data_IF_854294591775
#
_entry.id   IF_854294591775
#
_cell.length_a   1.000
_cell.length_b   1.000
_cell.length_c   1.000
_cell.angle_alpha   90.00
_cell.angle_beta   90.00
_cell.angle_gamma   90.00
#
_symmetry.space_group_name_H-M   'P 1'
#
loop_
_entity.id
_entity.type
_entity.pdbx_description
1 polymer ?
#
# COMPACT_ATOMS: atom_id res chain seq x y z
N UNK A 1 50.79 -32.73 86.93
CA UNK A 1 49.61 -33.37 86.76
C UNK A 1 49.24 -33.78 85.65
N UNK A 2 48.42 -35.04 86.73
CA UNK A 2 48.83 -36.17 85.83
C UNK A 2 47.30 -36.72 84.32
N UNK A 3 48.33 -37.49 84.07
CA UNK A 3 46.99 -38.47 83.07
C UNK A 3 45.91 -38.13 81.92
N UNK A 4 45.07 -38.97 80.87
CA UNK A 4 45.76 -39.77 80.37
C UNK A 4 44.74 -39.58 78.12
N UNK A 5 45.55 -40.59 77.75
CA UNK A 5 45.06 -41.40 76.71
C UNK A 5 43.54 -40.99 76.11
N UNK A 6 44.00 -40.80 74.62
CA UNK A 6 43.16 -42.20 73.23
C UNK A 6 42.28 -41.30 72.79
N UNK A 7 41.28 -41.67 71.19
CA UNK A 7 41.83 -41.98 70.39
C UNK A 7 41.08 -42.20 69.32
N UNK A 8 41.22 -42.81 67.84
CA UNK A 8 40.71 -43.19 66.59
C UNK A 8 40.66 -41.63 65.51
N UNK A 9 42.21 -42.19 64.48
CA UNK A 9 42.13 -43.32 62.70
C UNK A 9 40.86 -42.68 61.92
N UNK A 10 41.46 -42.45 60.91
CA UNK A 10 41.15 -42.75 59.53
C UNK A 10 40.58 -41.49 58.96
N UNK A 11 41.98 -41.17 58.08
CA UNK A 11 41.75 -40.73 56.58
C UNK A 11 40.34 -39.80 55.95
N UNK A 12 40.42 -39.17 55.32
CA UNK A 12 40.91 -39.09 53.88
C UNK A 12 41.21 -37.30 53.68
N UNK A 13 42.44 -36.53 53.90
CA UNK A 13 42.78 -35.68 52.60
C UNK A 13 41.96 -34.63 51.70
N UNK A 14 42.84 -33.63 52.31
CA UNK A 14 42.46 -32.35 51.64
C UNK A 14 43.50 -32.26 50.27
N UNK A 15 43.53 -30.78 49.51
CA UNK A 15 44.38 -30.28 48.23
C UNK A 15 44.07 -30.81 46.98
N UNK A 16 43.24 -29.97 46.67
CA UNK A 16 43.80 -29.15 45.80
C UNK A 16 44.59 -29.51 44.19
N UNK A 17 44.04 -30.05 43.60
CA UNK A 17 44.66 -29.44 42.24
C UNK A 17 43.26 -29.68 41.28
N UNK A 18 43.28 -28.24 40.60
CA UNK A 18 42.57 -28.37 39.09
C UNK A 18 42.38 -28.90 38.11
N UNK A 19 41.70 -29.04 37.40
CA UNK A 19 41.86 -29.70 35.68
C UNK A 19 41.64 -31.24 35.38
N UNK A 20 40.69 -31.75 35.77
CA UNK A 20 39.74 -32.45 34.28
C UNK A 20 38.66 -33.13 34.81
N UNK A 21 37.40 -33.79 33.97
CA UNK A 21 36.76 -34.35 34.27
C UNK A 21 35.07 -33.80 34.57
N UNK A 22 34.33 -33.34 34.35
CA UNK A 22 32.95 -33.72 34.14
C UNK A 22 32.35 -33.76 32.49
N UNK A 23 32.90 -34.71 31.64
CA UNK A 23 32.05 -35.53 30.63
C UNK A 23 30.46 -35.85 31.37
N UNK A 24 29.34 -35.07 31.40
CA UNK A 24 27.64 -35.76 30.91
C UNK A 24 27.03 -34.65 31.02
N UNK A 25 26.95 -33.81 29.91
CA UNK A 25 25.77 -32.87 29.69
C UNK A 25 24.72 -33.55 28.49
N UNK A 26 24.56 -34.81 28.00
CA UNK A 26 23.59 -35.41 27.64
C UNK A 26 22.38 -35.95 28.24
N UNK A 27 21.16 -35.81 27.87
CA UNK A 27 19.92 -36.59 27.89
C UNK A 27 19.44 -35.57 28.99
N UNK A 28 18.32 -34.85 28.54
CA UNK A 28 17.23 -34.11 29.39
C UNK A 28 17.06 -33.05 28.91
N UNK A 29 17.01 -32.31 27.70
CA UNK A 29 15.84 -31.20 26.64
C UNK A 29 15.51 -31.60 25.38
N UNK A 30 14.56 -33.42 25.88
CA UNK A 30 13.52 -33.33 24.49
C UNK A 30 12.43 -33.58 25.25
N UNK A 31 11.39 -32.81 24.98
CA UNK A 31 9.99 -32.83 25.23
C UNK A 31 9.17 -31.21 26.21
N UNK A 32 9.89 -30.15 25.30
CA UNK A 32 8.85 -29.33 25.21
C UNK A 32 9.45 -28.33 24.07
N UNK A 33 9.66 -28.88 22.97
CA UNK A 33 10.09 -27.87 21.78
C UNK A 33 9.43 -28.53 20.64
N UNK A 34 8.06 -29.30 20.91
CA UNK A 34 7.25 -29.68 19.16
C UNK A 34 5.90 -29.05 19.30
N UNK A 35 6.09 -28.00 20.68
CA UNK A 35 4.42 -27.17 20.74
C UNK A 35 4.51 -26.03 20.26
N UNK A 36 6.03 -25.26 19.35
CA UNK A 36 6.01 -23.89 19.17
C UNK A 36 5.65 -23.75 18.06
N UNK A 37 5.34 -24.31 17.39
CA UNK A 37 5.37 -24.02 15.91
C UNK A 37 4.00 -24.45 14.85
N UNK A 38 2.87 -24.59 15.93
CA UNK A 38 1.49 -24.67 15.81
C UNK A 38 0.18 -23.97 15.99
N UNK A 39 1.23 -23.10 17.21
CA UNK A 39 -0.17 -22.32 17.38
C UNK A 39 -0.08 -20.62 17.11
N UNK A 40 1.05 -20.08 16.08
CA UNK A 40 1.26 -18.61 16.57
C UNK A 40 0.65 -18.27 15.04
N UNK A 41 0.29 -19.60 13.65
CA UNK A 41 -0.71 -18.54 12.76
C UNK A 41 -2.30 -18.52 13.18
N UNK A 42 -2.90 -18.86 13.85
CA UNK A 42 -4.43 -18.70 13.78
C UNK A 42 -4.76 -16.82 14.84
N UNK A 43 -3.52 -16.70 15.46
CA UNK A 43 -3.77 -15.30 16.01
C UNK A 43 -3.41 -14.03 14.84
N UNK A 44 -2.40 -14.54 13.81
CA UNK A 44 -2.19 -13.44 13.05
C UNK A 44 -3.22 -13.60 11.90
N UNK A 45 -3.58 -14.69 11.61
CA UNK A 45 -4.89 -15.09 10.81
C UNK A 45 -6.13 -14.85 10.96
N UNK A 46 -6.59 -14.30 12.75
CA UNK A 46 -7.73 -13.69 13.30
C UNK A 46 -7.49 -12.39 13.14
N UNK A 47 -6.28 -12.19 13.31
CA UNK A 47 -6.08 -10.40 13.71
C UNK A 47 -6.37 -10.10 12.23
N UNK A 48 -5.90 -10.49 11.22
CA UNK A 48 -5.87 -10.10 9.78
C UNK A 48 -7.15 -10.24 9.34
N UNK A 49 -8.18 -11.59 9.52
CA UNK A 49 -9.40 -11.70 9.20
C UNK A 49 -10.51 -10.70 10.04
N UNK A 50 -9.89 -10.21 11.20
CA UNK A 50 -10.24 -8.75 11.68
C UNK A 50 -10.27 -7.98 11.45
N UNK A 51 -9.41 -7.57 10.60
CA UNK A 51 -8.65 -6.25 9.93
C UNK A 51 -9.63 -6.07 8.64
N UNK A 52 -9.66 -7.38 7.97
CA UNK A 52 -10.51 -7.65 6.54
C UNK A 52 -11.98 -7.16 7.19
N UNK A 53 -12.44 -7.76 8.31
CA UNK A 53 -13.56 -7.63 8.22
C UNK A 53 -13.79 -5.89 9.03
N UNK A 54 -13.03 -5.46 9.36
CA UNK A 54 -13.02 -4.01 9.78
C UNK A 54 -13.16 -3.03 8.50
N UNK A 55 -12.35 -3.27 7.45
CA UNK A 55 -12.18 -2.76 6.55
C UNK A 55 -13.61 -3.30 5.07
N UNK A 56 -14.43 -4.16 5.68
CA UNK A 56 -15.50 -4.47 4.33
C UNK A 56 -16.35 -3.21 4.52
N UNK A 57 -16.48 -3.12 3.90
CA UNK A 57 -17.81 -1.73 3.44
C UNK A 57 -18.86 -2.69 3.33
N UNK A 58 -19.86 -2.02 4.28
CA UNK A 58 -21.06 -2.38 4.86
C UNK A 58 -22.30 -2.53 3.23
N UNK A 59 -23.07 -3.71 3.40
CA UNK A 59 -23.33 -4.42 2.45
C UNK A 59 -24.14 -2.78 1.32
N UNK A 60 -24.26 -3.35 -0.09
CA UNK A 60 -24.48 -2.42 -0.69
C UNK A 60 -25.71 -1.40 -0.52
N UNK A 61 -27.13 -2.58 -0.15
CA UNK A 61 -28.46 -2.24 0.67
C UNK A 61 -28.19 -1.40 1.43
N UNK A 62 -27.63 -1.13 2.26
CA UNK A 62 -27.28 -0.36 3.94
C UNK A 62 -27.31 0.97 3.00
N UNK A 63 -26.96 1.36 2.49
CA UNK A 63 -26.86 2.67 1.77
C UNK A 63 -27.66 3.16 0.57
N UNK A 64 -28.71 4.59 0.74
CA UNK A 64 -29.36 5.46 -0.03
C UNK A 64 -28.52 5.96 -1.04
N UNK A 65 -28.48 6.04 -2.48
CA UNK A 65 -27.90 6.97 -2.86
C UNK A 65 -28.97 8.82 -2.83
N UNK A 66 -27.47 9.63 -2.49
CA UNK A 66 -28.19 11.03 -2.37
C UNK A 66 -29.19 11.77 -4.20
N UNK A 67 -30.13 12.33 -3.52
CA UNK A 67 -31.19 12.40 -4.35
C UNK A 67 -30.35 13.59 -5.79
N UNK A 68 -30.42 12.77 -7.02
CA UNK A 68 -30.34 13.72 -7.98
C UNK A 68 -31.25 14.98 -8.21
N UNK A 69 -30.33 15.50 -8.60
CA UNK A 69 -30.81 17.34 -8.95
C UNK A 69 -31.48 16.97 -10.95
N UNK A 70 -31.86 18.06 -11.24
CA UNK A 70 -32.66 18.17 -12.56
C UNK A 70 -32.23 18.00 -13.30
N UNK A 71 -30.80 18.80 -13.51
CA UNK A 71 -29.95 18.24 -14.65
C UNK A 71 -29.09 17.27 -14.71
N UNK A 72 -28.78 16.01 -13.52
CA UNK A 72 -28.70 14.75 -13.28
C UNK A 72 -29.43 14.16 -14.06
N UNK A 73 -30.78 14.04 -13.83
CA UNK A 73 -31.63 13.48 -14.63
C UNK A 73 -31.67 13.93 -16.19
N UNK A 74 -31.40 15.28 -16.66
CA UNK A 74 -30.90 15.42 -18.35
C UNK A 74 -30.29 14.73 -18.80
N UNK A 75 -29.21 15.04 -17.68
CA UNK A 75 -27.77 14.58 -18.09
C UNK A 75 -28.06 12.12 -18.57
N UNK A 76 -28.47 11.65 -17.53
CA UNK A 76 -28.53 10.14 -17.60
C UNK A 76 -29.76 10.21 -18.97
N UNK A 77 -29.96 10.89 -19.36
CA UNK A 77 -30.97 10.62 -20.84
C UNK A 77 -30.37 11.04 -22.02
N UNK A 78 -29.35 11.99 -21.86
CA UNK A 78 -28.86 12.65 -23.03
C UNK A 78 -27.39 12.15 -22.78
N UNK A 79 -26.80 12.28 -22.00
CA UNK A 79 -25.48 11.04 -22.09
C UNK A 79 -25.24 9.76 -22.80
N UNK A 80 -26.05 9.00 -22.77
CA UNK A 80 -25.84 7.85 -23.57
C UNK A 80 -25.73 7.69 -25.13
N UNK A 81 -27.00 8.70 -25.57
CA UNK A 81 -26.73 9.20 -26.88
C UNK A 81 -25.89 9.74 -27.36
N UNK A 82 -24.70 10.52 -26.62
CA UNK A 82 -23.67 11.56 -26.83
C UNK A 82 -22.26 10.62 -26.80
N UNK A 83 -22.44 9.67 -26.00
CA UNK A 83 -21.28 8.45 -25.67
C UNK A 83 -22.09 7.61 -27.14
N UNK A 84 -22.58 7.55 -27.50
CA UNK A 84 -22.80 6.68 -29.23
C UNK A 84 -22.25 7.06 -30.26
N UNK A 85 -22.59 8.09 -29.99
CA UNK A 85 -21.85 9.12 -30.93
C UNK A 85 -20.49 9.44 -31.16
N UNK A 86 -19.38 8.60 -30.05
CA UNK A 86 -18.41 8.77 -30.30
C UNK A 86 -17.05 9.86 -29.65
N UNK A 87 -18.07 10.34 -28.59
CA UNK A 87 -17.50 11.66 -28.15
C UNK A 87 -17.16 11.39 -27.14
N UNK A 88 -15.78 11.77 -26.66
CA UNK A 88 -15.28 12.06 -25.21
C UNK A 88 -15.85 12.84 -24.54
N UNK A 89 -15.46 11.26 -23.56
CA UNK A 89 -16.76 11.96 -21.96
C UNK A 89 -16.57 13.15 -21.54
N UNK A 90 -15.50 13.77 -21.28
CA UNK A 90 -15.13 15.18 -20.98
C UNK A 90 -15.76 16.17 -21.92
N UNK A 91 -15.62 15.97 -23.06
CA UNK A 91 -16.79 17.14 -23.81
C UNK A 91 -18.07 16.92 -24.06
N UNK A 92 -18.47 15.56 -23.85
CA UNK A 92 -19.89 15.27 -23.65
C UNK A 92 -20.64 15.90 -22.33
N UNK A 93 -19.76 15.91 -21.07
CA UNK A 93 -19.88 17.07 -20.19
C UNK A 93 -20.05 18.46 -20.35
N UNK A 94 -19.38 18.66 -21.12
CA UNK A 94 -19.29 20.42 -21.60
C UNK A 94 -20.33 20.45 -22.47
N UNK A 95 -20.73 19.73 -23.13
CA UNK A 95 -21.83 20.26 -24.65
C UNK A 95 -23.15 19.92 -23.75
N UNK A 96 -23.54 18.78 -22.34
CA UNK A 96 -24.25 18.29 -21.74
C UNK A 96 -24.46 19.79 -20.88
N UNK A 97 -23.68 20.09 -20.25
CA UNK A 97 -23.67 21.82 -19.21
C UNK A 97 -24.24 22.92 -19.55
N UNK A 98 -23.72 23.13 -21.27
CA UNK A 98 -23.80 24.30 -21.69
C UNK A 98 -25.57 24.42 -22.44
N UNK A 99 -25.59 23.19 -22.77
CA UNK A 99 -27.23 23.04 -23.46
C UNK A 99 -28.25 23.08 -22.02
N UNK A 100 -27.86 22.66 -20.91
CA UNK A 100 -28.61 22.54 -19.93
C UNK A 100 -28.81 24.28 -19.31
N UNK A 101 -27.97 24.89 -19.46
CA UNK A 101 -27.90 26.69 -19.43
C UNK A 101 -28.50 27.46 -20.60
N UNK A 102 -28.70 26.56 -21.30
CA UNK A 102 -29.32 27.33 -22.25
C UNK A 102 -30.90 26.87 -22.78
N UNK A 103 -31.39 26.43 -22.15
CA UNK A 103 -32.67 25.60 -21.92
C UNK A 103 -33.80 26.18 -21.18
N UNK A 104 -34.83 26.56 -21.77
CA UNK A 104 -35.96 27.59 -21.68
C UNK A 104 -36.41 26.67 -20.43
N UNK A 105 -37.10 27.31 -19.18
CA UNK A 105 -38.20 26.83 -17.72
C UNK A 105 -38.95 26.09 -18.46
N UNK A 106 -39.39 26.05 -19.73
CA UNK A 106 -40.78 25.01 -20.14
C UNK A 106 -40.26 23.76 -20.02
N UNK A 107 -39.03 23.57 -21.11
CA UNK A 107 -38.18 22.26 -20.95
C UNK A 107 -37.72 21.99 -19.55
N UNK A 108 -37.03 22.83 -18.94
CA UNK A 108 -36.79 22.25 -17.11
C UNK A 108 -37.88 21.73 -16.61
N UNK A 109 -38.77 22.17 -16.13
CA UNK A 109 -40.22 21.44 -15.59
C UNK A 109 -40.09 20.47 -15.29
N UNK A 110 -40.32 19.53 -16.61
CA UNK A 110 -40.16 18.25 -16.59
C UNK A 110 -39.37 17.36 -15.05
N UNK A 111 -38.13 17.84 -15.36
CA UNK A 111 -36.85 17.85 -15.11
C UNK A 111 -36.90 18.00 -13.63
N UNK A 112 -37.29 19.48 -13.32
CA UNK A 112 -37.36 19.69 -11.39
C UNK A 112 -38.87 18.98 -11.33
N UNK A 113 -39.91 18.34 -11.56
CA UNK A 113 -40.27 17.50 -11.24
C UNK A 113 -39.82 16.28 -10.67
N UNK A 114 -39.33 15.37 -11.42
CA UNK A 114 -38.10 14.16 -11.40
C UNK A 114 -37.36 14.79 -10.37
N UNK A 115 -36.47 15.83 -10.34
CA UNK A 115 -36.25 15.80 -8.96
C UNK A 115 -36.48 15.99 -7.66
N UNK A 116 -38.08 16.66 -7.63
CA UNK A 116 -38.58 16.85 -6.54
C UNK A 116 -38.71 15.42 -6.22
N UNK A 117 -39.44 14.36 -6.94
CA UNK A 117 -39.93 13.30 -6.61
C UNK A 117 -38.41 12.26 -5.68
N UNK A 118 -37.55 12.67 -6.76
CA UNK A 118 -36.52 12.17 -6.41
C UNK A 118 -35.61 12.14 -4.92
N UNK A 119 -35.98 13.64 -4.89
CA UNK A 119 -36.01 13.89 -2.66
C UNK A 119 -36.87 13.12 -2.53
N UNK A 120 -38.21 13.32 -2.64
CA UNK A 120 -39.14 12.32 -1.83
C UNK A 120 -38.46 10.75 -1.61
N UNK A 121 -38.09 10.54 -2.62
CA UNK A 121 -37.92 8.46 -2.47
C UNK A 121 -36.26 8.86 -1.27
N UNK A 122 -35.62 9.71 -1.62
CA UNK A 122 -34.25 9.44 -0.75
C UNK A 122 -34.87 9.99 1.37
N UNK A 123 -35.83 10.58 1.30
CA UNK A 123 -36.36 11.17 2.33
C UNK A 123 -37.22 9.79 2.95
N UNK A 124 -37.59 8.90 1.85
CA UNK A 124 -38.60 8.03 2.38
C UNK A 124 -37.42 6.95 2.73
N UNK A 125 -36.29 7.04 1.79
CA UNK A 125 -35.10 5.77 2.25
C UNK A 125 -34.18 6.01 3.29
N UNK A 126 -34.30 7.02 3.74
CA UNK A 126 -33.95 8.07 5.17
C UNK A 126 -34.30 7.60 6.57
N UNK A 127 -35.91 7.79 6.30
CA UNK A 127 -36.43 7.11 7.65
C UNK A 127 -36.73 5.68 7.17
N UNK A 128 -36.99 4.36 6.29
CA UNK A 128 -36.55 3.53 6.73
C UNK A 128 -34.86 2.68 6.92
N UNK A 129 -34.24 4.14 7.43
CA UNK A 129 -33.30 3.33 8.09
C UNK A 129 -31.77 3.40 7.13
N UNK A 130 -31.88 3.78 5.69
CA UNK A 130 -30.82 3.50 4.67
C UNK A 130 -30.06 4.65 5.37
N UNK A 131 -28.56 4.32 5.29
CA UNK A 131 -27.80 5.45 5.65
C UNK A 131 -27.09 5.97 4.05
N UNK A 132 -26.77 7.35 4.48
CA UNK A 132 -26.39 7.98 2.98
C UNK A 132 -24.28 7.78 3.45
N UNK A 133 -24.00 7.78 2.18
CA UNK A 133 -22.57 7.21 1.98
C UNK A 133 -21.79 8.87 2.18
N UNK A 134 -20.92 9.01 3.32
CA UNK A 134 -20.31 9.89 3.31
C UNK A 134 -19.45 9.99 2.27
N UNK A 135 -19.29 11.70 1.95
CA UNK A 135 -18.39 11.85 1.13
C UNK A 135 -16.90 12.23 1.80
N UNK A 136 -16.42 10.82 1.32
CA UNK A 136 -14.83 10.92 1.65
C UNK A 136 -14.41 12.38 0.76
N UNK A 137 -13.95 13.35 1.66
CA UNK A 137 -13.24 14.09 1.21
C UNK A 137 -12.08 13.31 0.11
N UNK A 138 -11.96 13.38 -1.39
CA UNK A 138 -11.16 13.09 -2.06
C UNK A 138 -9.93 14.52 -1.46
N UNK A 139 -9.03 13.96 -0.50
CA UNK A 139 -8.68 15.27 0.00
C UNK A 139 -8.45 16.05 -1.31
N UNK A 140 -8.44 17.31 -1.40
CA UNK A 140 -8.06 18.50 -1.97
C UNK A 140 -7.05 18.51 -2.19
N UNK A 141 -6.07 18.06 -1.67
CA UNK A 141 -4.55 17.67 -2.30
C UNK A 141 -4.73 16.25 -3.57
N UNK A 142 -5.58 16.50 -4.12
CA UNK A 142 -5.85 16.51 -5.52
C UNK A 142 -5.53 17.63 -5.60
N UNK A 143 -4.36 18.62 -4.93
CA UNK A 143 -3.41 19.79 -5.81
C UNK A 143 -3.19 19.21 -7.00
N UNK A 144 -3.84 19.75 -8.14
CA UNK A 144 -2.77 19.54 -9.54
C UNK A 144 -1.36 19.49 -8.81
N UNK A 145 -1.24 18.32 -9.14
CA UNK A 145 0.97 18.76 -8.68
C UNK A 145 0.98 19.14 -9.63
N UNK A 146 1.52 20.38 -9.43
CA UNK A 146 2.03 21.43 -10.34
C UNK A 146 3.31 20.56 -10.79
N UNK A 147 3.16 20.43 -11.82
CA UNK A 147 4.93 19.82 -12.41
C UNK A 147 5.70 21.01 -12.14
N UNK A 148 6.34 20.26 -10.82
CA UNK A 148 7.54 21.14 -10.66
C UNK A 148 8.48 21.14 -11.70
N UNK A 149 8.46 22.98 -12.34
CA UNK A 149 8.45 23.42 -13.38
C UNK A 149 10.03 23.39 -13.05
N UNK A 150 10.88 22.44 -13.14
CA UNK A 150 12.25 22.43 -12.94
C UNK A 150 12.80 20.53 -13.08
N UNK A 151 13.99 20.31 -13.31
CA UNK A 151 14.69 19.39 -13.94
C UNK A 151 14.11 18.03 -13.14
N UNK A 152 13.91 17.00 -13.56
CA UNK A 152 13.63 15.58 -12.77
C UNK A 152 14.41 15.54 -12.26
N UNK A 153 14.64 14.81 -10.58
CA UNK A 153 15.45 14.47 -9.44
C UNK A 153 16.80 13.65 -10.26
N UNK A 154 17.73 13.90 -10.10
CA UNK A 154 18.60 12.83 -10.71
C UNK A 154 18.78 10.80 -10.95
N UNK A 155 18.66 10.45 -11.33
CA UNK A 155 19.06 8.97 -11.43
C UNK A 155 19.87 8.47 -10.55
N UNK A 156 19.62 7.54 -9.34
CA UNK A 156 21.07 6.63 -8.90
C UNK A 156 21.02 5.55 -9.60
N UNK A 157 22.42 4.86 -9.07
CA UNK A 157 23.01 3.84 -9.87
C UNK A 157 22.21 2.65 -10.07
N UNK A 158 20.85 2.43 -9.24
CA UNK A 158 19.85 1.31 -9.77
C UNK A 158 18.75 1.77 -10.46
N UNK A 159 18.81 2.51 -10.74
CA UNK A 159 17.67 3.50 -11.69
C UNK A 159 18.37 3.00 -12.86
N UNK A 160 19.74 2.76 -12.99
CA UNK A 160 20.22 3.21 -14.09
C UNK A 160 20.14 1.03 -14.71
N UNK A 161 20.48 0.74 -13.82
CA UNK A 161 20.56 -0.84 -13.83
C UNK A 161 18.94 -1.33 -14.00
N UNK A 162 18.14 -0.69 -13.30
CA UNK A 162 16.79 -1.33 -13.87
C UNK A 162 16.19 -0.77 -15.04
N UNK A 163 16.78 -0.01 -15.74
CA UNK A 163 16.79 0.41 -17.18
C UNK A 163 17.07 -0.37 -18.08
N UNK A 164 18.04 -0.66 -18.07
CA UNK A 164 18.92 -1.87 -18.73
C UNK A 164 18.31 -3.21 -18.41
N UNK A 165 18.14 -3.81 -17.09
CA UNK A 165 17.99 -4.92 -17.17
C UNK A 165 15.95 -5.60 -16.84
N UNK A 166 15.56 -4.29 -16.92
CA UNK A 166 14.07 -4.39 -17.47
C UNK A 166 13.28 -4.99 -18.22
N UNK A 167 14.11 -4.67 -19.95
CA UNK A 167 13.80 -5.16 -20.84
C UNK A 167 14.21 -6.59 -20.79
N UNK A 168 15.17 -6.99 -20.39
CA UNK A 168 15.49 -8.37 -20.22
C UNK A 168 15.41 -9.47 -19.69
N UNK A 169 14.27 -9.10 -18.36
CA UNK A 169 13.56 -9.50 -17.53
C UNK A 169 12.49 -9.46 -17.56
N UNK A 170 11.55 -8.44 -18.31
CA UNK A 170 10.35 -8.99 -18.69
C UNK A 170 9.98 -9.86 -19.72
N UNK A 171 9.92 -10.95 -19.60
CA UNK A 171 9.16 -11.66 -20.39
C UNK A 171 7.79 -11.48 -20.64
N UNK A 172 7.26 -11.79 -21.63
CA UNK A 172 6.11 -11.58 -22.21
C UNK A 172 5.30 -12.46 -21.34
N UNK A 173 4.10 -11.38 -20.23
CA UNK A 173 3.16 -12.01 -19.37
C UNK A 173 3.63 -11.70 -17.99
N UNK A 174 5.08 -11.51 -17.49
CA UNK A 174 5.45 -11.35 -16.30
C UNK A 174 4.75 -9.91 -15.66
N UNK A 175 3.87 -9.10 -14.85
CA UNK A 175 3.68 -8.45 -13.89
C UNK A 175 4.83 -7.44 -14.25
N UNK A 176 4.68 -6.23 -13.96
CA UNK A 176 5.85 -5.47 -13.62
C UNK A 176 6.40 -5.57 -12.43
N UNK A 177 5.58 -5.89 -11.38
CA UNK A 177 5.70 -5.70 -9.80
C UNK A 177 6.91 -7.19 -9.44
N UNK A 178 6.75 -8.18 -10.69
CA UNK A 178 7.67 -9.24 -10.35
C UNK A 178 8.90 -8.88 -10.82
N UNK A 179 9.13 -8.56 -12.01
CA UNK A 179 10.01 -7.94 -12.74
C UNK A 179 10.94 -7.00 -11.68
N UNK A 180 10.73 -5.74 -11.06
CA UNK A 180 11.14 -5.18 -10.44
C UNK A 180 11.61 -5.56 -9.20
N UNK A 181 10.99 -6.82 -8.52
CA UNK A 181 11.56 -8.20 -7.47
C UNK A 181 12.68 -8.52 -8.19
N UNK A 182 12.81 -9.36 -9.03
CA UNK A 182 13.43 -10.14 -9.93
C UNK A 182 14.75 -9.37 -10.11
N UNK A 183 14.53 -7.72 -10.47
CA UNK A 183 16.15 -6.80 -10.70
C UNK A 183 16.48 -6.59 -9.45
N UNK A 184 15.99 -6.56 -8.33
CA UNK A 184 16.07 -6.09 -7.11
C UNK A 184 17.22 -6.86 -6.24
N UNK A 185 16.72 -8.49 -6.94
CA UNK A 185 17.30 -9.41 -6.35
C UNK A 185 18.48 -9.87 -6.90
N UNK A 186 18.96 -9.38 -8.11
CA UNK A 186 20.02 -9.27 -8.82
C UNK A 186 20.94 -8.38 -8.59
N UNK A 187 20.37 -7.24 -8.74
CA UNK A 187 21.28 -6.14 -7.77
C UNK A 187 21.77 -6.21 -7.05
N UNK A 188 21.08 -7.06 -5.55
CA UNK A 188 22.03 -7.35 -4.34
C UNK A 188 22.94 -8.25 -4.75
N UNK A 189 22.74 -9.16 -5.13
CA UNK A 189 24.34 -10.22 -5.51
C UNK A 189 24.87 -9.73 -6.85
N UNK A 190 24.50 -8.56 -6.92
CA UNK A 190 25.70 -7.66 -8.11
C UNK A 190 27.27 -7.52 -7.44
N UNK A 191 28.47 -7.58 -8.37
CA UNK A 191 29.51 -7.40 -7.57
C UNK A 191 29.94 -6.22 -8.12
N UNK A 192 30.85 -5.60 -6.86
CA UNK A 192 31.52 -4.31 -7.19
C UNK A 192 31.53 -3.46 -8.38
N UNK A 193 32.25 -4.35 -9.22
CA UNK A 193 32.58 -3.87 -10.58
C UNK A 193 31.59 -3.44 -11.92
N UNK A 194 30.17 -4.21 -11.58
CA UNK A 194 29.22 -3.89 -12.12
C UNK A 194 28.69 -3.33 -11.65
N UNK A 195 28.53 -2.99 -10.31
CA UNK A 195 27.55 -1.49 -9.43
C UNK A 195 28.81 -0.24 -10.01
N UNK A 196 30.22 -0.42 -10.15
CA UNK A 196 31.33 0.92 -10.69
C UNK A 196 30.29 1.72 -11.84
N UNK A 197 29.79 1.08 -13.01
CA UNK A 197 29.73 1.16 -14.08
C UNK A 197 27.97 2.57 -14.01
N UNK A 198 27.37 1.52 -12.93
CA UNK A 198 26.00 2.29 -12.93
C UNK A 198 26.01 3.88 -12.04
N UNK A 199 27.49 3.72 -11.11
CA UNK A 199 27.67 4.39 -10.04
C UNK A 199 28.30 5.57 -11.03
N UNK A 200 28.60 5.14 -11.68
CA UNK A 200 29.81 6.91 -12.58
C UNK A 200 28.38 6.95 -13.42
N UNK A 201 27.26 6.29 -13.78
CA UNK A 201 26.18 6.80 -14.53
C UNK A 201 25.46 7.74 -13.55
N UNK A 202 25.38 7.54 -12.39
CA UNK A 202 24.77 8.19 -11.03
C UNK A 202 25.60 9.40 -11.18
N UNK A 203 26.39 9.32 -10.85
CA UNK A 203 27.36 10.61 -11.20
C UNK A 203 27.62 11.77 -11.78
N UNK A 204 27.41 11.41 -13.43
CA UNK A 204 27.43 11.80 -14.27
C UNK A 204 25.66 12.46 -14.16
N UNK A 205 24.45 11.77 -13.98
CA UNK A 205 23.09 12.21 -14.12
C UNK A 205 23.20 13.03 -13.00
N UNK A 206 23.71 13.30 -11.44
CA UNK A 206 23.50 14.21 -10.74
C UNK A 206 24.51 15.34 -11.06
N UNK A 207 25.20 15.35 -11.85
CA UNK A 207 26.03 16.59 -12.29
C UNK A 207 24.89 17.18 -13.58
N UNK A 208 24.46 16.30 -14.26
CA UNK A 208 23.19 16.92 -14.90
C UNK A 208 22.05 17.94 -14.20
N UNK A 209 21.70 17.08 -13.30
CA UNK A 209 20.82 17.64 -12.46
C UNK A 209 21.38 19.19 -11.46
N UNK A 210 22.27 19.16 -11.20
CA UNK A 210 23.30 20.51 -10.67
C UNK A 210 23.33 21.34 -11.74
N UNK A 211 23.64 20.84 -13.04
CA UNK A 211 23.85 22.41 -14.30
C UNK A 211 22.27 22.52 -14.74
N UNK A 212 21.40 21.80 -14.76
CA UNK A 212 20.63 21.68 -15.08
C UNK A 212 19.39 22.77 -13.60
N UNK A 213 19.87 22.49 -12.75
CA UNK A 213 19.41 23.33 -11.91
C UNK A 213 19.77 24.87 -11.54
N UNK A 214 21.25 25.28 -11.69
CA UNK A 214 21.97 26.41 -11.83
C UNK A 214 21.31 26.87 -13.19
N UNK A 215 21.03 26.61 -14.67
CA UNK A 215 20.42 27.36 -15.16
C UNK A 215 19.35 27.80 -15.17
N UNK A 216 18.24 26.98 -14.41
CA UNK A 216 16.84 27.53 -14.32
C UNK A 216 17.07 28.91 -12.48
N UNK A 217 18.15 28.94 -12.36
CA UNK A 217 18.17 29.81 -11.24
C UNK A 217 18.52 31.55 -12.22
N UNK A 218 19.28 31.24 -13.10
CA UNK A 218 19.97 32.14 -13.44
C UNK A 218 18.85 32.97 -14.53
#
# INVERSE_FOLDING_TARGET
MAWQRANRTSSRVGSSTLRSLLLAALVGVSWQLSAWVLGSSSLQDAAFAAKVAAKAKPPIDAYTKRPQNAYMHYASEKRPALLKKGMAIGDVGKTLGAEWRGLSAAKRKPYDKLAADDRKRFEKDLKSGMKVKERKSRGSTATLKVKKVGPKKPRNAYIFYMMDKRSTIAKKGMSPTEVMKAVAAEWAKAKAPAKKKYQKMADEDKQRYESELLEVVE
#
